data_IF_916784432689
#
_entry.id   IF_916784432689
#
_cell.length_a   1.000
_cell.length_b   1.000
_cell.length_c   1.000
_cell.angle_alpha   90.00
_cell.angle_beta   90.00
_cell.angle_gamma   90.00
#
_symmetry.space_group_name_H-M   'P 1'
#
loop_
_entity.id
_entity.type
_entity.pdbx_description
1 polymer ?
#
# COMPACT_ATOMS: atom_id res chain seq x y z
N UNK A 1 -11.86 -27.72 -24.71
CA UNK A 1 -10.56 -26.85 -24.20
C UNK A 1 -10.78 -26.66 -22.74
N UNK A 2 -9.21 -26.33 -22.63
CA UNK A 2 -8.85 -25.96 -21.00
C UNK A 2 -9.52 -24.56 -21.21
N UNK A 3 -9.90 -23.47 -20.36
CA UNK A 3 -10.42 -22.18 -20.17
C UNK A 3 -9.23 -21.67 -20.13
N UNK A 4 -9.04 -20.74 -20.76
CA UNK A 4 -7.60 -19.46 -20.51
C UNK A 4 -8.11 -18.84 -19.27
N UNK A 5 -7.09 -18.69 -18.32
CA UNK A 5 -7.09 -17.46 -17.26
C UNK A 5 -6.49 -16.23 -18.07
N UNK A 6 -7.51 -15.23 -17.39
CA UNK A 6 -6.44 -14.17 -17.16
C UNK A 6 -5.36 -14.03 -16.71
N UNK A 7 -3.76 -13.92 -16.74
CA UNK A 7 -3.23 -13.63 -15.71
C UNK A 7 -3.56 -12.36 -14.81
N UNK A 8 -3.61 -11.21 -15.40
CA UNK A 8 -4.12 -10.18 -14.92
C UNK A 8 -4.87 -9.84 -13.73
N UNK A 9 -4.71 -9.26 -12.41
CA UNK A 9 -5.57 -9.30 -11.65
C UNK A 9 -5.75 -7.80 -10.87
N UNK A 10 -6.16 -7.06 -11.45
CA UNK A 10 -6.85 -5.87 -11.02
C UNK A 10 -7.56 -5.42 -9.87
N UNK A 11 -7.57 -6.77 -9.10
CA UNK A 11 -8.61 -6.68 -7.98
C UNK A 11 -7.66 -5.84 -6.43
N UNK A 12 -8.04 -5.41 -5.79
CA UNK A 12 -7.46 -5.16 -4.68
C UNK A 12 -7.04 -6.08 -3.56
N UNK A 13 -5.69 -5.17 -3.25
CA UNK A 13 -4.50 -6.71 -2.94
C UNK A 13 -4.39 -7.69 -4.25
N UNK A 14 -4.96 -8.24 -4.92
CA UNK A 14 -4.84 -8.98 -6.07
C UNK A 14 -2.95 -8.92 -6.24
N UNK A 15 -2.37 -10.07 -6.25
CA UNK A 15 -1.13 -9.90 -6.68
C UNK A 15 -1.19 -10.15 -8.21
N UNK A 16 -0.17 -9.09 -8.87
CA UNK A 16 -0.21 -9.07 -10.23
C UNK A 16 1.17 -10.45 -10.81
N UNK A 17 0.94 -11.08 -11.77
CA UNK A 17 1.33 -12.16 -12.58
C UNK A 17 2.89 -11.70 -12.83
N UNK A 18 3.31 -10.54 -12.49
CA UNK A 18 4.48 -10.05 -12.20
C UNK A 18 4.96 -8.99 -11.45
N UNK A 19 5.92 -9.20 -10.31
CA UNK A 19 6.31 -8.23 -9.60
C UNK A 19 7.08 -6.92 -10.13
N UNK A 20 7.00 -5.71 -11.19
CA UNK A 20 8.17 -5.08 -11.82
C UNK A 20 8.17 -3.98 -11.01
N UNK A 21 9.96 -3.46 -10.79
CA UNK A 21 10.30 -2.79 -10.35
C UNK A 21 10.38 -2.69 -8.35
N UNK A 22 10.42 -3.76 -8.05
CA UNK A 22 9.72 -3.83 -5.98
C UNK A 22 11.35 -4.47 -5.83
N UNK A 23 12.20 -5.36 -6.94
CA UNK A 23 13.15 -5.78 -6.24
C UNK A 23 13.77 -5.81 -5.73
N UNK A 24 14.48 -4.11 -5.35
CA UNK A 24 15.34 -3.52 -5.06
C UNK A 24 14.90 -3.54 -3.29
N UNK A 25 13.64 -3.08 -3.19
CA UNK A 25 12.93 -2.91 -1.98
C UNK A 25 12.64 -4.87 -1.37
N UNK A 26 12.49 -5.51 -1.94
CA UNK A 26 12.07 -7.01 -1.56
C UNK A 26 13.31 -7.78 -0.77
N UNK A 27 14.55 -7.22 -1.37
CA UNK A 27 16.27 -7.69 -0.95
C UNK A 27 16.37 -6.60 -0.04
N UNK A 28 15.70 -6.24 0.38
CA UNK A 28 16.03 -5.16 1.24
C UNK A 28 15.88 -5.54 2.13
N UNK A 29 14.13 -5.78 2.51
CA UNK A 29 13.48 -6.99 3.20
C UNK A 29 13.73 -8.07 4.00
N UNK A 30 14.27 -8.62 2.46
CA UNK A 30 15.00 -10.01 2.52
C UNK A 30 16.06 -10.24 3.82
N UNK A 31 17.04 -8.94 3.46
CA UNK A 31 18.36 -8.83 4.24
C UNK A 31 18.08 -8.27 5.41
N UNK A 32 17.28 -7.87 5.83
CA UNK A 32 16.74 -7.32 6.80
C UNK A 32 16.22 -8.52 7.81
N UNK A 33 15.97 -9.38 7.36
CA UNK A 33 15.32 -10.93 7.98
C UNK A 33 16.57 -11.61 8.25
N UNK A 34 17.51 -11.51 7.40
CA UNK A 34 18.67 -12.90 7.48
C UNK A 34 20.15 -11.88 8.27
N UNK A 35 20.05 -10.64 8.46
CA UNK A 35 20.65 -9.75 9.13
C UNK A 35 20.67 -9.98 10.33
N UNK A 36 19.62 -9.98 11.16
CA UNK A 36 18.86 -10.49 12.22
C UNK A 36 18.73 -8.91 12.81
N UNK A 37 18.78 -8.90 14.62
CA UNK A 37 18.34 -7.39 14.76
C UNK A 37 19.36 -5.88 14.49
N UNK A 38 18.55 -5.04 14.55
CA UNK A 38 19.00 -3.91 13.90
C UNK A 38 19.30 -3.95 12.12
N UNK A 39 19.08 -4.56 11.85
CA UNK A 39 18.99 -4.39 10.41
C UNK A 39 18.12 -3.11 9.35
N UNK A 40 18.44 -2.67 8.88
CA UNK A 40 17.61 -1.42 8.34
C UNK A 40 16.20 -1.69 8.38
N UNK A 41 16.30 -2.97 7.38
CA UNK A 41 14.80 -3.66 6.67
C UNK A 41 14.35 -4.49 7.39
N UNK A 42 14.41 -4.19 8.88
CA UNK A 42 13.60 -4.60 10.24
C UNK A 42 12.21 -3.88 10.58
N UNK A 43 12.35 -2.06 10.16
CA UNK A 43 11.75 -1.54 10.43
C UNK A 43 11.04 -0.51 8.65
N UNK A 44 10.35 -1.06 8.08
CA UNK A 44 9.80 -0.37 7.08
C UNK A 44 8.71 0.39 6.74
N UNK A 45 8.88 1.64 6.30
CA UNK A 45 7.97 2.40 5.99
C UNK A 45 7.26 2.06 4.17
N UNK A 46 6.25 2.08 3.54
CA UNK A 46 5.69 1.77 2.10
C UNK A 46 5.39 2.63 2.27
N UNK A 47 5.18 3.76 1.17
CA UNK A 47 4.65 4.85 0.99
C UNK A 47 4.25 4.74 -0.81
N UNK A 48 3.19 5.90 -0.93
CA UNK A 48 2.89 5.92 -2.25
C UNK A 48 1.35 6.04 -2.62
N UNK A 49 0.90 6.64 -3.90
CA UNK A 49 -0.62 7.04 -4.00
C UNK A 49 -1.00 5.39 -4.17
N UNK A 50 -2.48 5.60 -4.07
CA UNK A 50 -3.53 4.60 -3.87
C UNK A 50 -3.10 3.71 -5.46
N UNK A 51 -3.27 2.74 -5.17
CA UNK A 51 -3.27 1.43 -6.82
C UNK A 51 -1.56 1.46 -6.93
N UNK A 52 -0.66 2.21 -6.21
CA UNK A 52 0.79 1.58 -6.35
C UNK A 52 1.25 0.50 -6.11
N UNK A 53 0.33 -0.61 -5.64
CA UNK A 53 0.91 -1.71 -5.01
C UNK A 53 0.97 -1.72 -3.19
N UNK A 54 1.20 -0.69 -2.75
CA UNK A 54 1.41 -1.01 -0.95
C UNK A 54 0.73 -2.06 -0.23
N UNK A 55 -0.77 -2.14 -0.52
CA UNK A 55 -0.86 -4.05 0.13
C UNK A 55 -0.38 -5.00 -0.62
N UNK A 56 -0.17 -5.14 -2.12
CA UNK A 56 0.70 -6.15 -2.73
C UNK A 56 2.20 -6.34 -1.84
N UNK A 57 3.06 -5.39 -1.94
CA UNK A 57 4.09 -5.12 -0.91
C UNK A 57 3.86 -6.02 0.14
N UNK A 58 3.69 -5.42 1.01
CA UNK A 58 2.89 -6.20 2.04
C UNK A 58 2.64 -7.72 2.37
N UNK A 59 1.77 -8.32 1.39
CA UNK A 59 1.52 -9.51 1.04
C UNK A 59 3.01 -10.11 0.80
N UNK A 60 3.58 -9.83 -0.50
CA UNK A 60 5.06 -10.13 -0.63
C UNK A 60 6.24 -10.38 0.33
N UNK A 61 6.35 -9.05 1.69
CA UNK A 61 6.84 -9.20 2.70
C UNK A 61 6.43 -10.50 3.48
N UNK A 62 4.86 -10.62 4.04
CA UNK A 62 4.49 -11.68 4.75
C UNK A 62 4.85 -13.03 3.97
N UNK A 63 4.61 -13.59 2.57
CA UNK A 63 5.39 -14.89 2.17
C UNK A 63 6.67 -14.86 2.18
N UNK A 64 7.27 -13.70 1.83
CA UNK A 64 9.48 -13.58 2.12
C UNK A 64 9.51 -14.17 3.84
N UNK A 65 8.69 -14.12 4.96
CA UNK A 65 8.70 -14.26 5.93
C UNK A 65 8.25 -15.27 6.20
N UNK A 66 6.94 -15.33 5.82
CA UNK A 66 6.25 -17.44 6.31
C UNK A 66 7.76 -18.24 5.62
N UNK A 67 8.04 -17.95 4.57
CA UNK A 67 9.26 -18.89 3.52
C UNK A 67 10.53 -19.05 4.84
N UNK A 68 10.29 -17.72 5.70
CA UNK A 68 12.06 -18.37 6.54
C UNK A 68 11.37 -18.27 8.12
N UNK A 69 9.87 -18.88 8.17
CA UNK A 69 9.01 -19.39 9.21
C UNK A 69 9.02 -18.28 10.40
N UNK A 70 8.94 -17.33 9.82
CA UNK A 70 8.53 -16.19 10.73
C UNK A 70 6.95 -16.28 10.73
N UNK A 71 6.49 -15.71 11.96
CA UNK A 71 5.21 -15.58 11.91
C UNK A 71 4.90 -14.35 11.65
N UNK A 72 3.84 -14.20 10.80
CA UNK A 72 3.12 -13.43 10.28
C UNK A 72 1.79 -12.69 10.77
N UNK A 73 1.64 -11.28 10.94
CA UNK A 73 0.03 -10.42 11.72
C UNK A 73 0.18 -9.38 10.49
N UNK A 74 -0.57 -9.78 9.66
CA UNK A 74 -1.30 -8.96 8.84
C UNK A 74 -2.71 -8.27 9.42
N UNK A 75 -2.45 -6.77 10.18
CA UNK A 75 -3.86 -5.61 9.76
C UNK A 75 -3.99 -4.82 9.00
N UNK A 76 -5.16 -4.08 8.93
CA UNK A 76 -5.57 -3.06 8.36
C UNK A 76 -5.66 -1.89 9.63
N UNK A 77 -4.89 -0.80 9.44
CA UNK A 77 -5.49 0.30 10.32
C UNK A 77 -6.74 0.88 10.62
N UNK A 78 -7.02 0.97 11.66
CA UNK A 78 -8.79 1.30 12.01
C UNK A 78 -9.19 1.41 13.52
N UNK A 79 -9.97 2.04 13.80
CA UNK A 79 -9.96 1.99 15.44
C UNK A 79 -10.23 0.69 16.16
N UNK A 80 -9.26 0.64 17.53
CA UNK A 80 -9.36 -0.19 17.94
C UNK A 80 -8.18 -1.44 17.28
N UNK A 81 -7.11 -1.05 16.66
CA UNK A 81 -5.86 -1.69 16.38
C UNK A 81 -5.15 -2.30 17.12
N UNK A 82 -4.71 -1.82 18.33
CA UNK A 82 -3.65 -2.25 19.37
C UNK A 82 -4.64 -3.61 19.81
N UNK A 83 -5.93 -3.34 20.00
CA UNK A 83 -6.59 -4.18 20.87
C UNK A 83 -6.60 -5.62 19.80
N UNK A 84 -7.07 -5.53 18.75
CA UNK A 84 -6.84 -6.32 17.55
C UNK A 84 -5.63 -7.45 17.37
N UNK A 85 -4.22 -6.72 17.84
CA UNK A 85 -3.22 -6.88 17.48
C UNK A 85 -2.74 -7.82 19.23
N UNK A 86 -3.78 -7.52 19.98
CA UNK A 86 -3.12 -8.35 21.42
C UNK A 86 -3.78 -9.31 21.27
N UNK A 87 -4.97 -9.30 21.09
CA UNK A 87 -6.01 -10.59 20.72
C UNK A 87 -5.34 -11.71 19.95
N UNK A 88 -4.99 -11.00 18.25
CA UNK A 88 -4.10 -12.21 17.80
C UNK A 88 -2.93 -12.69 18.47
N UNK A 89 -1.80 -11.69 19.02
CA UNK A 89 -1.20 -12.30 19.16
C UNK A 89 -0.88 -13.59 20.53
N UNK A 90 -2.28 -12.93 21.70
CA UNK A 90 -2.37 -14.25 22.51
C UNK A 90 -3.01 -15.43 21.95
N UNK A 91 -3.90 -15.33 20.87
CA UNK A 91 -4.67 -16.53 20.58
C UNK A 91 -4.04 -17.66 19.66
N UNK A 92 -2.93 -16.91 19.05
CA UNK A 92 -1.24 -17.93 18.23
C UNK A 92 -0.87 -18.77 19.74
N UNK A 93 -1.05 -17.81 20.51
CA UNK A 93 0.47 -18.20 21.90
C UNK A 93 -0.48 -19.75 22.05
N UNK A 94 -2.08 -19.83 22.91
CA UNK A 94 -2.54 -20.59 23.23
C UNK A 94 -2.68 -21.26 22.27
N UNK A 95 -2.66 -21.71 21.26
CA UNK A 95 -2.49 -22.44 19.81
C UNK A 95 -1.58 -22.98 20.25
N UNK A 96 0.04 -22.74 20.29
CA UNK A 96 0.97 -23.74 20.60
C UNK A 96 1.48 -24.05 21.41
N UNK A 97 0.91 -23.33 23.06
CA UNK A 97 0.79 -24.29 23.69
C UNK A 97 -0.30 -25.51 23.66
N UNK A 98 -0.97 -25.24 23.41
CA UNK A 98 -2.02 -26.78 23.64
C UNK A 98 -1.52 -28.04 22.21
N UNK A 99 -0.35 -27.53 21.04
CA UNK A 99 0.10 -28.49 20.69
C UNK A 99 1.69 -28.99 21.01
N UNK A 100 1.96 -28.43 22.49
CA UNK A 100 3.23 -29.13 22.94
C UNK A 100 2.92 -29.95 24.22
N UNK A 101 2.10 -30.32 24.25
CA UNK A 101 1.16 -30.97 25.49
C UNK A 101 1.24 -32.35 25.68
N UNK A 102 1.87 -33.42 25.42
CA UNK A 102 2.25 -34.78 26.01
C UNK A 102 0.86 -34.84 27.43
N UNK A 103 -0.19 -35.58 26.96
CA UNK A 103 -1.46 -35.34 28.09
C UNK A 103 -0.52 -35.56 28.89
N UNK A 104 -0.33 -35.41 30.22
CA UNK A 104 -0.60 -35.74 31.72
C UNK A 104 -0.50 -34.58 32.83
N UNK A 105 -2.01 -34.53 32.97
CA UNK A 105 -2.22 -33.82 34.23
C UNK A 105 -1.99 -32.20 34.50
N UNK A 106 -3.25 -31.49 34.80
CA UNK A 106 -3.31 -30.88 35.31
C UNK A 106 -2.83 -28.75 35.32
N UNK A 107 -3.49 -28.10 35.43
CA UNK A 107 -3.61 -26.90 35.64
C UNK A 107 -5.11 -26.50 35.19
N UNK A 108 -6.10 -26.15 35.95
CA UNK A 108 -7.15 -25.77 36.16
C UNK A 108 -6.88 -24.23 36.42
N UNK A 109 -7.39 -23.09 35.27
CA UNK A 109 -7.27 -21.76 35.95
C UNK A 109 -6.47 -20.89 35.96
N UNK A 110 -5.97 -20.84 34.45
CA UNK A 110 -6.05 -19.11 34.01
C UNK A 110 -5.98 -18.93 32.76
N UNK A 111 -7.74 -18.44 32.32
CA UNK A 111 -8.41 -17.92 31.70
C UNK A 111 -8.04 -16.66 31.95
N UNK A 112 -6.84 -16.04 31.14
CA UNK A 112 -7.23 -14.76 31.17
C UNK A 112 -8.08 -13.78 30.27
N UNK A 113 -9.45 -13.37 31.16
CA UNK A 113 -10.41 -12.29 30.95
C UNK A 113 -9.81 -11.50 30.64
N UNK A 114 -9.63 -11.24 29.43
CA UNK A 114 -9.77 -9.40 29.47
C UNK A 114 -10.18 -8.68 29.75
N UNK A 115 -9.70 -7.63 31.04
CA UNK A 115 -10.82 -7.12 31.69
C UNK A 115 -10.65 -5.02 30.85
N UNK A 116 -11.75 -4.57 30.83
CA UNK A 116 -11.80 -3.49 29.98
C UNK A 116 -10.72 -2.29 30.71
N UNK A 117 -10.37 -2.61 31.88
CA UNK A 117 -9.22 -1.66 32.73
C UNK A 117 -7.64 -1.82 31.41
N UNK A 118 -7.60 -3.04 31.18
CA UNK A 118 -6.34 -3.40 30.32
C UNK A 118 -6.33 -3.08 29.08
N UNK A 119 -7.38 -2.84 28.37
CA UNK A 119 -7.68 -2.45 27.00
C UNK A 119 -7.58 -1.01 27.13
N UNK A 120 -7.50 0.07 27.94
CA UNK A 120 -7.64 1.40 28.32
C UNK A 120 -6.15 2.00 27.23
N UNK A 121 -6.34 2.94 26.82
CA UNK A 121 -5.33 3.92 26.57
C UNK A 121 -4.02 3.98 27.17
N UNK A 122 -4.36 3.95 27.97
CA UNK A 122 -3.21 4.72 28.76
C UNK A 122 -2.18 3.36 29.26
N UNK A 123 -2.68 2.46 29.44
CA UNK A 123 -2.00 0.57 29.87
C UNK A 123 -2.25 -0.56 28.16
N UNK A 124 -2.38 0.41 27.10
CA UNK A 124 -2.38 -0.59 25.83
C UNK A 124 -0.87 -0.61 25.64
N UNK A 125 -0.20 0.94 25.53
CA UNK A 125 1.67 0.55 24.97
C UNK A 125 2.42 -0.88 26.11
N UNK A 126 2.13 -1.08 27.18
CA UNK A 126 2.15 -2.17 28.08
C UNK A 126 1.58 -3.35 27.94
N UNK A 127 0.37 -3.23 27.77
CA UNK A 127 -0.33 -4.82 27.54
C UNK A 127 -0.22 -5.18 25.71
N UNK A 128 0.22 -4.43 24.99
CA UNK A 128 0.63 -4.40 24.12
C UNK A 128 2.15 -5.56 24.01
N UNK A 129 2.94 -4.97 24.69
CA UNK A 129 4.52 -4.85 24.55
C UNK A 129 4.27 -6.55 25.51
N UNK A 130 3.63 -6.65 26.25
CA UNK A 130 3.74 -7.96 27.18
C UNK A 130 3.29 -9.35 26.22
N UNK A 131 2.31 -8.92 25.50
CA UNK A 131 1.68 -9.93 24.49
C UNK A 131 2.64 -10.29 23.36
N UNK A 132 3.46 -8.67 22.51
CA UNK A 132 4.54 -9.27 21.70
C UNK A 132 6.06 -9.95 22.39
N UNK A 133 5.78 -9.45 23.74
CA UNK A 133 7.29 -10.41 24.44
C UNK A 133 7.16 -12.07 24.87
N UNK A 134 5.60 -12.40 24.79
CA UNK A 134 5.34 -13.34 25.20
C UNK A 134 5.21 -14.56 23.86
N UNK A 135 5.20 -13.90 23.00
CA UNK A 135 4.63 -14.36 21.64
C UNK A 135 6.16 -14.87 20.93
N UNK A 136 7.03 -13.62 20.86
CA UNK A 136 8.29 -14.01 20.40
C UNK A 136 9.31 -14.80 21.18
N UNK A 137 8.99 -14.48 22.86
CA UNK A 137 9.43 -16.11 23.74
C UNK A 137 9.19 -17.43 23.16
N UNK A 138 8.00 -17.66 22.56
CA UNK A 138 7.64 -18.62 22.15
C UNK A 138 8.01 -18.99 20.14
N UNK A 139 8.73 -18.19 19.72
CA UNK A 139 9.00 -18.03 18.53
C UNK A 139 10.09 -18.42 18.47
N UNK A 140 11.52 -17.84 19.50
CA UNK A 140 12.25 -17.44 19.32
C UNK A 140 12.80 -19.14 19.68
N UNK A 141 12.53 -20.08 20.93
CA UNK A 141 12.36 -21.41 21.01
C UNK A 141 12.47 -22.42 19.89
N UNK A 142 12.02 -22.03 19.16
CA UNK A 142 12.22 -22.52 17.38
C UNK A 142 12.82 -21.87 16.25
N UNK A 143 13.63 -20.79 16.93
CA UNK A 143 14.28 -19.99 15.81
C UNK A 143 13.47 -19.17 14.50
N UNK A 144 12.31 -18.95 15.25
CA UNK A 144 11.60 -18.06 14.52
C UNK A 144 11.71 -16.63 14.83
N UNK A 145 10.88 -15.97 13.97
CA UNK A 145 10.75 -14.50 14.38
C UNK A 145 9.14 -14.07 13.82
N UNK A 146 8.94 -12.75 14.27
CA UNK A 146 7.18 -12.66 14.30
C UNK A 146 7.40 -10.71 13.33
N UNK A 147 6.94 -10.63 12.23
CA UNK A 147 6.61 -9.80 11.25
C UNK A 147 5.01 -9.27 11.65
N UNK A 148 5.36 -8.60 11.91
CA UNK A 148 3.99 -7.74 11.98
C UNK A 148 3.82 -6.41 10.57
N UNK A 149 2.60 -6.44 9.92
CA UNK A 149 2.44 -5.53 8.84
C UNK A 149 0.53 -4.69 8.96
N UNK A 150 1.01 -3.72 8.67
CA UNK A 150 -0.08 -2.72 9.10
C UNK A 150 -0.58 -1.84 7.56
N UNK A 151 -1.20 -2.42 7.05
CA UNK A 151 -1.91 -1.28 5.84
C UNK A 151 -2.79 -0.21 5.95
N UNK A 152 -3.10 0.91 4.91
CA UNK A 152 -3.79 2.32 4.99
C UNK A 152 -3.30 2.72 7.02
N UNK A 153 -2.31 2.76 7.44
CA UNK A 153 -1.47 3.26 8.57
C UNK A 153 -1.81 4.62 9.12
N UNK A 154 -2.26 5.54 8.00
CA UNK A 154 -2.86 7.12 8.18
C UNK A 154 -4.08 6.63 9.20
N UNK A 155 -5.27 5.72 8.75
CA UNK A 155 -6.35 5.60 9.53
C UNK A 155 -6.31 5.51 11.16
N UNK A 156 -4.84 4.45 11.68
CA UNK A 156 -5.06 4.71 12.56
C UNK A 156 -4.78 5.77 13.97
N UNK A 157 -5.20 5.01 14.96
CA UNK A 157 -5.73 6.67 15.85
C UNK A 157 -3.98 6.62 16.37
N UNK A 158 -3.85 8.36 16.94
CA UNK A 158 -2.76 8.44 17.30
C UNK A 158 -2.47 7.63 18.79
N UNK A 159 -3.11 7.16 19.36
CA UNK A 159 -3.25 6.52 20.64
C UNK A 159 -2.17 5.17 20.10
N UNK A 160 -2.96 4.14 19.36
CA UNK A 160 -2.53 3.52 18.89
C UNK A 160 -1.06 3.12 18.42
N UNK A 161 -0.85 4.19 17.44
CA UNK A 161 0.08 4.83 16.90
C UNK A 161 1.36 4.58 17.70
N UNK A 162 1.17 5.52 19.13
CA UNK A 162 2.82 5.31 20.30
C UNK A 162 2.34 4.30 20.45
N UNK A 163 1.44 3.58 20.66
CA UNK A 163 1.69 2.12 21.56
C UNK A 163 2.45 1.50 21.34
N UNK A 164 2.10 0.98 19.62
CA UNK A 164 2.61 0.39 18.84
C UNK A 164 4.02 0.30 18.38
N UNK A 165 4.61 1.90 18.30
CA UNK A 165 6.31 2.22 18.37
C UNK A 165 6.61 2.38 19.49
N UNK A 166 6.18 2.49 21.09
CA UNK A 166 6.62 2.18 22.28
C UNK A 166 6.86 0.43 22.51
N UNK A 167 5.52 -0.08 21.81
CA UNK A 167 6.08 -1.71 22.76
C UNK A 167 7.37 -2.52 21.64
N UNK A 168 7.25 -1.97 20.34
CA UNK A 168 8.39 -2.83 19.04
C UNK A 168 9.95 -1.88 20.21
N UNK A 169 10.03 -0.41 20.47
CA UNK A 169 10.67 0.00 20.76
C UNK A 169 11.30 -0.44 22.10
N UNK A 170 10.97 -1.47 22.49
CA UNK A 170 11.12 -2.61 23.74
C UNK A 170 11.69 -3.25 23.23
N UNK A 171 10.96 -4.12 22.46
CA UNK A 171 11.54 -5.28 21.90
C UNK A 171 12.38 -5.48 21.11
N UNK A 172 12.91 -3.96 19.97
CA UNK A 172 13.87 -3.71 19.68
C UNK A 172 15.36 -3.88 20.48
N UNK A 173 15.34 -3.12 21.53
CA UNK A 173 15.94 -2.95 22.85
C UNK A 173 16.40 -4.16 23.90
N UNK A 174 15.43 -5.17 24.31
CA UNK A 174 15.61 -6.69 24.24
C UNK A 174 16.25 -7.51 23.39
N UNK A 175 16.38 -7.14 22.15
CA UNK A 175 17.21 -7.88 20.79
C UNK A 175 16.34 -8.66 20.52
N UNK A 176 15.46 -8.92 20.38
CA UNK A 176 13.75 -9.78 19.77
C UNK A 176 13.80 -10.03 18.38
N UNK A 177 13.76 -11.24 18.15
CA UNK A 177 13.66 -11.15 16.64
C UNK A 177 12.18 -10.58 15.82
N UNK A 178 11.87 -9.29 15.64
CA UNK A 178 10.99 -8.58 15.50
C UNK A 178 11.17 -7.88 14.58
N UNK A 179 9.82 -7.47 13.35
CA UNK A 179 9.92 -6.68 11.90
C UNK A 179 8.68 -5.81 11.92
N UNK A 180 8.61 -4.92 11.38
CA UNK A 180 7.62 -4.36 11.41
C UNK A 180 7.85 -3.57 10.17
N UNK A 181 6.28 -3.53 9.40
CA UNK A 181 6.33 -2.83 8.09
C UNK A 181 4.63 -2.16 8.36
N UNK A 182 4.54 -0.93 8.08
CA UNK A 182 3.63 0.28 7.85
C UNK A 182 3.16 0.80 6.41
N UNK A 183 2.21 0.35 5.90
CA UNK A 183 2.23 0.73 4.77
C UNK A 183 0.76 2.26 4.76
N UNK A 184 0.76 3.32 3.57
CA UNK A 184 0.25 3.78 3.83
C UNK A 184 0.24 5.11 3.15
N UNK A 185 -0.53 6.53 2.84
CA UNK A 185 -0.22 7.21 2.43
C UNK A 185 0.92 8.24 2.50
N UNK A 186 1.46 9.06 2.01
CA UNK A 186 2.61 9.75 1.99
C UNK A 186 2.48 10.75 2.87
N UNK A 187 1.33 11.67 3.40
CA UNK A 187 0.92 12.58 4.72
C UNK A 187 1.03 11.77 6.07
N UNK A 188 1.32 10.14 5.96
CA UNK A 188 1.63 9.41 7.19
C UNK A 188 3.52 9.58 7.89
N UNK A 189 4.08 9.64 6.91
CA UNK A 189 5.06 9.77 6.68
C UNK A 189 5.39 11.05 7.52
N UNK A 190 4.74 12.20 7.41
CA UNK A 190 5.05 13.29 7.48
C UNK A 190 4.49 13.80 8.80
N UNK A 191 3.29 13.04 8.93
CA UNK A 191 2.72 13.08 10.62
C UNK A 191 3.55 12.09 11.19
N UNK A 192 3.71 10.85 11.37
CA UNK A 192 5.14 10.43 11.96
C UNK A 192 6.13 10.74 11.98
N UNK A 193 6.92 11.99 10.85
CA UNK A 193 8.48 12.58 11.29
C UNK A 193 7.43 13.76 12.01
N UNK A 194 6.99 14.44 12.08
CA UNK A 194 6.19 15.73 12.69
C UNK A 194 5.90 15.32 14.16
N UNK A 195 5.52 14.54 14.87
CA UNK A 195 5.18 13.75 16.13
C UNK A 195 6.60 13.46 16.75
N UNK A 196 7.21 14.49 18.11
CA UNK A 196 8.10 14.08 18.72
C UNK A 196 8.15 13.10 19.55
N UNK A 197 6.68 12.32 20.19
CA UNK A 197 6.94 11.16 20.57
C UNK A 197 7.38 9.87 19.92
N UNK A 198 6.92 10.29 18.34
CA UNK A 198 7.15 9.07 17.64
C UNK A 198 8.63 8.92 16.75
N UNK A 199 9.57 9.43 17.35
CA UNK A 199 10.55 9.98 16.85
C UNK A 199 11.74 8.41 16.26
N UNK A 200 10.94 7.51 16.86
CA UNK A 200 11.90 6.16 16.82
C UNK A 200 11.31 5.90 15.17
N UNK A 201 10.31 5.98 14.84
CA UNK A 201 9.91 5.61 13.32
C UNK A 201 10.83 6.20 12.26
N UNK A 202 11.43 7.25 12.80
CA UNK A 202 12.36 8.34 11.75
C UNK A 202 13.34 7.49 11.42
N UNK A 203 14.01 6.28 12.09
CA UNK A 203 14.88 5.54 11.74
C UNK A 203 14.45 4.55 10.75
N UNK A 204 13.14 4.56 10.52
CA UNK A 204 12.25 3.43 9.56
C UNK A 204 13.05 3.86 8.28
N UNK A 205 13.13 2.30 7.45
CA UNK A 205 13.40 2.33 6.28
C UNK A 205 12.39 2.90 5.41
N UNK A 206 12.05 4.11 4.90
CA UNK A 206 10.93 4.85 3.95
C UNK A 206 11.23 4.43 2.42
N UNK A 207 10.34 3.99 1.62
CA UNK A 207 10.44 3.65 0.26
C UNK A 207 9.29 4.08 -0.36
N UNK A 208 9.73 4.90 -0.83
CA UNK A 208 8.28 5.73 -2.19
C UNK A 208 7.90 4.99 -2.88
N UNK A 209 7.21 3.79 -2.98
CA UNK A 209 6.74 3.51 -4.42
C UNK A 209 5.98 4.45 -5.15
N UNK A 210 6.88 4.19 -6.19
CA UNK A 210 6.08 5.35 -7.32
C UNK A 210 6.07 4.65 -8.81
N UNK A 211 5.80 5.02 -10.18
CA UNK A 211 5.57 4.25 -11.18
C UNK A 211 6.90 3.77 -11.66
N UNK A 212 6.19 2.79 -12.94
CA UNK A 212 7.25 2.04 -13.74
C UNK A 212 7.67 2.49 -14.56
N UNK A 213 9.28 2.46 -14.76
CA UNK A 213 9.52 2.64 -16.46
C UNK A 213 9.12 1.79 -17.18
N UNK A 214 8.47 2.93 -18.62
CA UNK A 214 7.20 2.30 -19.34
C UNK A 214 8.22 1.02 -20.84
N UNK A 215 9.28 0.98 -20.28
CA UNK A 215 10.51 -0.02 -21.24
C UNK A 215 10.06 -1.34 -19.87
N UNK A 216 9.93 -0.96 -18.79
CA UNK A 216 10.17 -2.12 -17.80
C UNK A 216 8.42 -3.06 -18.08
N UNK A 217 7.33 -1.73 -17.72
CA UNK A 217 6.21 -2.74 -18.80
C UNK A 217 5.77 -2.55 -19.08
N UNK A 218 6.29 -2.37 -20.48
CA UNK A 218 6.21 -3.00 -21.82
C UNK A 218 7.03 -4.42 -21.52
N UNK A 219 8.30 -4.34 -21.26
CA UNK A 219 8.51 -6.07 -21.18
C UNK A 219 7.86 -6.53 -20.39
N UNK A 220 7.26 -6.14 -19.05
CA UNK A 220 6.30 -7.04 -18.22
C UNK A 220 4.92 -7.68 -18.88
N UNK A 221 4.44 -6.95 -19.52
CA UNK A 221 3.78 -7.16 -20.77
C UNK A 221 3.55 -8.23 -21.68
N UNK A 222 4.83 -8.23 -22.40
CA UNK A 222 5.17 -8.97 -23.22
C UNK A 222 5.45 -10.73 -22.73
N UNK A 223 5.76 -10.33 -21.38
CA UNK A 223 6.05 -11.95 -20.48
C UNK A 223 5.25 -12.76 -20.15
N UNK A 224 3.83 -11.63 -20.11
CA UNK A 224 2.65 -11.85 -19.42
C UNK A 224 1.64 -12.60 -20.57
N UNK A 225 1.66 -11.49 -21.60
CA UNK A 225 1.09 -12.34 -22.56
C UNK A 225 1.22 -12.79 -23.25
N UNK A 226 2.71 -13.79 -23.87
CA UNK A 226 3.48 -14.85 -23.88
C UNK A 226 3.30 -16.45 -22.84
N UNK A 227 3.06 -16.23 -21.83
CA UNK A 227 3.27 -16.89 -20.69
C UNK A 227 1.76 -17.11 -20.98
N UNK A 228 0.71 -16.54 -21.24
CA UNK A 228 -0.47 -16.50 -21.42
C UNK A 228 -1.26 -17.42 -22.43
N UNK A 229 -0.32 -17.38 -23.92
CA UNK A 229 -0.74 -18.31 -24.57
C UNK A 229 -1.12 -17.25 -25.64
N UNK A 230 -1.02 -16.01 -25.41
CA UNK A 230 -1.40 -15.27 -26.43
C UNK A 230 -0.28 -14.50 -27.30
N UNK A 231 -0.55 -13.66 -28.52
CA UNK A 231 0.48 -13.39 -29.63
C UNK A 231 0.09 -11.73 -29.82
N UNK A 232 1.05 -10.91 -28.84
CA UNK A 232 0.87 -9.46 -29.53
C UNK A 232 2.11 -8.73 -29.64
N UNK A 233 2.33 -8.04 -30.66
CA UNK A 233 3.17 -7.57 -31.26
C UNK A 233 3.68 -6.01 -30.50
N UNK A 234 4.85 -5.97 -31.29
CA UNK A 234 5.93 -5.01 -30.56
C UNK A 234 5.16 -3.50 -30.38
N UNK A 235 4.61 -3.20 -31.35
CA UNK A 235 3.50 -1.96 -31.70
C UNK A 235 2.25 -1.64 -30.55
N UNK A 236 1.97 -2.96 -30.41
CA UNK A 236 0.89 -2.85 -29.75
C UNK A 236 1.17 -2.95 -28.14
N UNK A 237 2.13 -3.49 -28.10
CA UNK A 237 2.72 -3.55 -26.15
C UNK A 237 3.34 -2.17 -25.80
N UNK A 238 3.99 -1.01 -27.40
CA UNK A 238 4.37 -0.18 -27.31
C UNK A 238 3.31 1.05 -26.57
N UNK A 239 1.72 1.11 -27.25
CA UNK A 239 0.98 1.45 -27.29
C UNK A 239 0.56 1.55 -25.82
N UNK A 240 -0.17 0.12 -25.64
CA UNK A 240 -0.46 -0.94 -24.79
C UNK A 240 0.57 0.04 -22.81
N UNK A 241 1.97 -0.31 -23.34
CA UNK A 241 2.53 0.48 -22.05
C UNK A 241 2.44 2.04 -21.73
N UNK A 242 2.43 2.66 -23.02
CA UNK A 242 2.47 3.88 -22.86
C UNK A 242 1.00 4.68 -22.28
N UNK A 243 0.51 3.88 -22.27
CA UNK A 243 -1.18 4.45 -22.62
C UNK A 243 -1.17 4.11 -19.93
N UNK A 244 -0.71 3.11 -19.95
CA UNK A 244 -0.53 2.96 -18.52
C UNK A 244 0.24 4.07 -17.66
N UNK A 245 1.31 5.13 -18.35
CA UNK A 245 1.85 5.72 -17.74
C UNK A 245 2.79 5.56 -16.53
N UNK A 246 2.63 4.02 -16.34
CA UNK A 246 3.80 3.60 -15.56
C UNK A 246 2.91 2.95 -14.27
N UNK A 247 1.59 3.35 -14.27
CA UNK A 247 0.94 3.73 -13.01
C UNK A 247 0.76 2.19 -12.91
N UNK A 248 0.73 1.13 -11.70
CA UNK A 248 0.70 -0.50 -11.36
C UNK A 248 -0.46 -0.93 -11.53
N UNK A 249 -1.83 -0.02 -11.32
CA UNK A 249 -2.83 -0.41 -11.32
C UNK A 249 -3.41 -0.15 -12.54
N UNK A 250 -2.99 0.74 -13.71
CA UNK A 250 -3.84 1.15 -15.04
C UNK A 250 -3.07 -0.32 -15.47
N UNK A 251 -1.41 -0.46 -15.51
CA UNK A 251 -0.95 -1.95 -15.97
C UNK A 251 -1.59 -2.72 -15.99
N UNK A 252 -2.55 -3.29 -14.92
CA UNK A 252 -3.40 -4.57 -14.32
C UNK A 252 -4.61 -4.37 -15.35
N UNK A 253 -5.16 -2.99 -15.17
CA UNK A 253 -6.64 -2.77 -15.82
C UNK A 253 -6.32 -2.79 -17.55
N UNK A 254 -5.21 -2.41 -17.90
CA UNK A 254 -4.82 -2.68 -19.68
C UNK A 254 -4.86 -3.88 -19.85
N UNK A 255 -3.62 -4.73 -18.90
CA UNK A 255 -3.40 -5.84 -19.44
C UNK A 255 -4.84 -6.52 -19.14
N UNK A 256 -5.54 -6.83 -18.26
CA UNK A 256 -6.70 -7.47 -18.05
C UNK A 256 -7.57 -7.42 -19.31
N UNK A 257 -7.93 -6.03 -19.79
CA UNK A 257 -8.81 -5.97 -20.45
C UNK A 257 -8.59 -6.08 -22.53
N UNK A 258 -7.62 -5.85 -22.55
CA UNK A 258 -6.71 -6.61 -23.73
C UNK A 258 -6.71 -7.48 -23.73
N UNK A 259 -6.34 -8.70 -22.51
CA UNK A 259 -6.85 -10.29 -22.47
C UNK A 259 -7.92 -10.17 -22.75
N UNK A 260 -8.67 -9.95 -22.48
CA UNK A 260 -10.10 -10.38 -22.10
C UNK A 260 -10.66 -10.13 -23.77
N UNK A 261 -10.60 -9.18 -24.13
CA UNK A 261 -11.30 -8.99 -25.36
C UNK A 261 -10.42 -10.03 -26.85
N UNK A 262 -9.38 -10.43 -26.68
CA UNK A 262 -8.67 -11.15 -27.05
C UNK A 262 -9.41 -12.70 -26.97
N UNK A 263 -9.22 -13.02 -25.66
CA UNK A 263 -10.06 -14.34 -25.52
C UNK A 263 -11.83 -14.58 -25.42
N UNK A 264 -12.40 -13.28 -25.48
CA UNK A 264 -13.58 -13.28 -26.10
C UNK A 264 -13.83 -13.50 -27.68
N UNK A 265 -12.91 -13.24 -28.50
CA UNK A 265 -12.84 -13.65 -29.44
C UNK A 265 -12.54 -14.69 -30.36
N UNK A 266 -12.31 -16.01 -29.53
CA UNK A 266 -11.71 -17.29 -28.94
C UNK A 266 -10.20 -17.10 -30.14
N UNK A 267 -9.26 -16.10 -29.77
CA UNK A 267 -8.30 -15.59 -30.15
C UNK A 267 -7.07 -15.55 -29.25
N UNK A 268 -6.13 -16.49 -30.26
CA UNK A 268 -4.48 -16.22 -29.70
C UNK A 268 -4.14 -15.27 -30.24
N UNK A 269 -4.82 -14.10 -30.85
CA UNK A 269 -3.83 -13.31 -31.46
C UNK A 269 -4.79 -11.29 -31.11
N UNK A 270 -3.74 -11.00 -30.21
CA UNK A 270 -4.31 -9.44 -29.98
C UNK A 270 -4.08 -8.75 -31.40
N UNK A 271 -5.43 -8.24 -31.81
CA UNK A 271 -5.75 -6.91 -32.40
C UNK A 271 -5.60 -5.86 -32.36
N UNK A 272 -5.49 -4.49 -32.92
CA UNK A 272 -5.50 -2.99 -32.92
C UNK A 272 -6.60 -2.42 -32.25
N UNK A 273 -7.68 -3.47 -32.46
CA UNK A 273 -8.99 -3.47 -32.29
C UNK A 273 -9.24 -3.59 -30.85
N UNK A 274 -9.00 -4.87 -30.41
CA UNK A 274 -8.77 -5.49 -28.58
C UNK A 274 -8.20 -4.48 -27.97
N UNK A 275 -6.72 -3.79 -28.20
CA UNK A 275 -5.95 -2.80 -27.59
C UNK A 275 -6.42 -1.48 -27.79
N UNK A 276 -7.45 -1.41 -28.64
CA UNK A 276 -8.16 0.15 -28.30
C UNK A 276 -9.63 -0.20 -27.34
N UNK A 277 -10.44 -1.20 -27.28
CA UNK A 277 -11.43 -0.93 -26.56
C UNK A 277 -10.90 -1.72 -25.21
N UNK A 278 -10.15 -2.58 -25.06
CA UNK A 278 -9.05 -2.69 -24.03
C UNK A 278 -8.79 -1.25 -22.85
N UNK A 279 -8.15 -0.65 -23.83
CA UNK A 279 -7.67 0.71 -23.48
C UNK A 279 -9.24 1.83 -22.28
N UNK A 280 -10.10 1.60 -23.38
CA UNK A 280 -10.93 2.51 -23.00
C UNK A 280 -11.94 1.72 -21.81
N UNK A 281 -12.01 0.40 -21.73
CA UNK A 281 -12.50 -0.41 -20.71
C UNK A 281 -11.48 -0.05 -19.22
N UNK A 282 -10.33 -0.44 -19.43
CA UNK A 282 -9.43 0.35 -18.23
C UNK A 282 -9.05 1.59 -18.02
N UNK A 283 -9.82 2.64 -18.68
CA UNK A 283 -9.96 4.10 -18.34
C UNK A 283 -11.25 4.00 -18.00
N UNK A 284 -12.06 3.61 -17.76
CA UNK A 284 -13.96 3.51 -17.06
C UNK A 284 -13.24 2.87 -15.76
N UNK A 285 -12.70 2.22 -15.82
CA UNK A 285 -12.63 1.14 -14.68
C UNK A 285 -11.78 1.76 -13.56
N UNK A 286 -10.98 2.60 -13.99
CA UNK A 286 -9.48 3.49 -13.53
C UNK A 286 -10.76 4.68 -12.82
N UNK A 287 -11.45 5.31 -14.26
CA UNK A 287 -12.22 6.22 -13.19
C UNK A 287 -12.91 6.48 -12.37
N UNK A 288 -13.59 5.19 -12.28
CA UNK A 288 -14.68 3.96 -11.89
C UNK A 288 -13.90 4.55 -9.92
N UNK A 289 -13.14 3.82 -10.36
CA UNK A 289 -12.21 2.95 -8.93
C UNK A 289 -11.27 3.91 -8.36
N UNK A 290 -10.98 4.91 -9.04
CA UNK A 290 -9.91 5.94 -7.91
C UNK A 290 -10.51 7.52 -8.57
N UNK A 291 -10.71 7.95 -9.34
CA UNK A 291 -10.92 9.00 -9.73
C UNK A 291 -12.08 9.76 -9.25
N UNK A 292 -13.31 9.30 -9.43
CA UNK A 292 -14.43 9.82 -9.25
C UNK A 292 -14.46 9.26 -7.48
N UNK A 293 -14.46 8.32 -6.78
CA UNK A 293 -14.33 8.46 -5.16
C UNK A 293 -13.05 9.10 -4.56
N UNK A 294 -12.28 9.97 -5.50
CA UNK A 294 -11.35 10.97 -4.98
C UNK A 294 -12.05 12.15 -5.03
N UNK A 295 -13.10 12.57 -5.98
CA UNK A 295 -13.48 13.45 -6.23
C UNK A 295 -15.10 13.79 -5.37
N UNK A 296 -15.60 12.71 -4.18
CA UNK A 296 -16.83 12.82 -3.58
C UNK A 296 -16.74 13.34 -2.36
N UNK A 297 -15.58 13.21 -2.05
CA UNK A 297 -15.37 13.67 -0.72
C UNK A 297 -15.12 15.00 -0.89
N UNK A 298 -14.91 16.35 -1.72
CA UNK A 298 -14.40 17.39 -2.57
C UNK A 298 -15.61 18.36 -2.14
N UNK A 299 -15.29 19.56 -2.23
CA UNK A 299 -16.57 20.55 -2.54
C UNK A 299 -16.26 21.03 -3.49
N UNK A 300 -17.49 21.53 -4.40
CA UNK A 300 -17.76 22.19 -5.62
C UNK A 300 -16.50 23.23 -5.44
N UNK A 301 -16.09 23.94 -4.63
CA UNK A 301 -14.87 25.05 -4.83
C UNK A 301 -13.54 24.08 -4.99
N UNK A 302 -13.50 23.34 -4.25
CA UNK A 302 -12.23 22.40 -4.54
C UNK A 302 -11.83 21.62 -6.03
N UNK A 303 -13.59 21.31 -6.71
CA UNK A 303 -13.40 21.00 -7.78
C UNK A 303 -13.09 21.43 -8.62
N UNK A 304 -13.44 23.39 -8.50
CA UNK A 304 -13.10 24.22 -9.53
C UNK A 304 -11.80 24.87 -9.50
N UNK A 305 -11.06 24.69 -8.06
CA UNK A 305 -9.63 24.72 -8.53
C UNK A 305 -9.07 23.64 -9.46
N UNK A 306 -9.41 21.95 -8.83
CA UNK A 306 -8.73 21.30 -9.61
C UNK A 306 -9.07 21.27 -11.36
N UNK A 307 -10.36 21.20 -11.34
CA UNK A 307 -10.26 21.78 -12.95
C UNK A 307 -9.77 23.04 -13.05
N UNK A 308 -9.21 23.69 -13.19
CA UNK A 308 -8.52 25.26 -13.54
C UNK A 308 -7.08 24.69 -13.34
N UNK A 309 -6.55 23.70 -12.49
CA UNK A 309 -5.36 23.03 -12.65
C UNK A 309 -4.96 22.51 -13.34
N UNK A 310 -6.38 21.60 -13.95
CA UNK A 310 -6.22 20.43 -15.10
C UNK A 310 -5.80 20.70 -16.62
N UNK A 311 -6.44 22.37 -17.01
CA UNK A 311 -5.36 23.10 -17.92
C UNK A 311 -3.72 22.87 -18.26
N UNK A 312 -3.28 22.88 -17.36
CA UNK A 312 -1.78 22.80 -16.97
C UNK A 312 -1.45 21.36 -17.58
N UNK A 313 -0.38 20.89 -18.58
CA UNK A 313 0.07 19.95 -18.23
C UNK A 313 1.15 18.99 -17.18
N UNK A 314 1.74 20.07 -16.92
CA UNK A 314 2.54 19.60 -15.36
C UNK A 314 1.91 20.60 -14.59
N UNK A 315 3.01 20.46 -13.51
CA UNK A 315 3.40 21.63 -12.16
C UNK A 315 2.73 22.96 -12.45
N UNK A 316 1.77 23.67 -11.29
CA UNK A 316 1.31 25.11 -11.60
C UNK A 316 1.65 25.72 -10.75
N UNK A 317 1.77 26.92 -10.77
CA UNK A 317 1.75 27.51 -9.32
C UNK A 317 0.32 27.97 -8.98
N UNK A 318 0.44 28.70 -7.71
CA UNK A 318 -0.96 28.43 -6.87
C UNK A 318 -1.79 30.17 -7.56
N UNK A 319 -0.55 31.08 -8.17
CA UNK A 319 -0.54 32.49 -8.85
C UNK A 319 -2.03 32.14 -10.00
N UNK A 320 -1.26 30.95 -10.76
CA UNK A 320 -1.94 30.76 -12.21
C UNK A 320 -3.18 30.15 -11.85
N UNK A 321 -3.28 29.39 -10.70
CA UNK A 321 -4.25 28.74 -10.50
C UNK A 321 -5.38 29.82 -10.30
N UNK A 322 -5.27 30.80 -9.47
CA UNK A 322 -6.24 31.79 -9.12
C UNK A 322 -6.65 32.49 -10.13
N UNK A 323 -5.64 33.14 -11.35
CA UNK A 323 -6.05 33.77 -12.03
C UNK A 323 -6.76 32.86 -12.91
N UNK A 324 -6.90 32.01 -13.55
CA UNK A 324 -7.90 30.46 -13.63
C UNK A 324 -9.26 31.07 -13.51
N UNK A 325 -9.06 30.79 -12.28
CA UNK A 325 -10.66 31.08 -11.54
C UNK A 325 -11.10 32.07 -11.27
N UNK A 326 -10.16 33.55 -11.87
CA UNK A 326 -10.83 34.77 -11.57
C UNK A 326 -11.03 34.84 -10.25
N UNK A 327 -9.66 34.96 -9.06
CA UNK A 327 -9.89 34.92 -7.69
C UNK A 327 -8.75 35.44 -7.36
N UNK A 328 -8.32 35.52 -6.05
CA UNK A 328 -7.05 36.08 -5.10
C UNK A 328 -6.09 35.21 -5.41
N UNK A 329 -4.73 35.26 -5.39
CA UNK A 329 -3.53 33.96 -4.62
C UNK A 329 -4.75 33.71 -3.19
N UNK A 330 -4.72 34.58 -2.19
CA UNK A 330 -5.21 33.95 -0.98
C UNK A 330 -6.35 33.24 -1.03
N UNK A 331 -7.21 33.73 -1.90
CA UNK A 331 -8.42 32.47 -2.12
C UNK A 331 -7.70 31.26 -2.49
N UNK A 332 -7.13 31.13 -3.26
CA UNK A 332 -6.48 30.16 -3.90
C UNK A 332 -5.86 29.38 -3.17
N UNK A 333 -4.94 29.75 -2.55
CA UNK A 333 -3.92 29.22 -1.47
C UNK A 333 -4.61 28.45 -0.37
N UNK A 334 -6.08 28.68 -0.10
CA UNK A 334 -7.29 28.28 1.11
C UNK A 334 -7.66 27.20 0.34
N UNK A 335 -7.43 26.74 -0.91
CA UNK A 335 -8.26 25.34 -1.68
C UNK A 335 -6.97 24.34 -1.68
N UNK A 336 -6.08 25.31 -2.30
CA UNK A 336 -4.49 24.76 -2.58
C UNK A 336 -3.85 23.65 -1.20
N UNK A 337 -4.12 24.28 -0.15
CA UNK A 337 -4.12 23.51 1.64
C UNK A 337 -4.86 22.61 1.57
N UNK A 338 -6.00 23.24 1.61
CA UNK A 338 -7.19 21.74 1.43
C UNK A 338 -7.29 20.40 0.57
N UNK A 339 -6.65 20.77 -0.26
CA UNK A 339 -6.10 19.83 -1.42
C UNK A 339 -5.07 18.84 -1.06
N UNK A 340 -3.77 19.73 -0.98
CA UNK A 340 -2.80 18.92 -0.29
C UNK A 340 -2.90 17.87 1.10
N UNK A 341 -3.81 18.72 1.98
CA UNK A 341 -4.51 18.18 3.22
C UNK A 341 -4.88 16.90 2.98
N UNK A 342 -6.03 16.61 1.82
CA UNK A 342 -6.78 15.79 1.17
C UNK A 342 -5.96 14.85 0.31
N UNK A 343 -4.82 14.95 -0.15
CA UNK A 343 -3.57 14.59 -0.81
C UNK A 343 -4.42 14.32 -2.25
N UNK A 344 -4.70 14.69 -2.40
CA UNK A 344 -5.40 15.54 -3.71
C UNK A 344 -4.38 15.94 -5.04
N UNK A 345 -3.89 16.79 -4.41
CA UNK A 345 -2.55 17.19 -5.19
C UNK A 345 -1.38 17.02 -4.56
N UNK A 346 -0.13 17.30 -4.58
CA UNK A 346 1.47 17.30 -3.80
C UNK A 346 2.32 18.35 -4.28
N UNK A 347 2.88 19.22 -3.46
CA UNK A 347 3.90 20.02 -3.92
C UNK A 347 5.11 19.49 -4.66
N UNK A 348 5.54 20.52 -5.37
CA UNK A 348 6.50 20.06 -6.29
C UNK A 348 7.56 20.75 -5.72
N UNK A 349 9.19 21.16 -6.24
CA UNK A 349 10.43 21.36 -5.68
C UNK A 349 9.83 23.07 -5.75
N UNK A 350 9.31 23.64 -6.49
CA UNK A 350 9.08 25.24 -6.35
C UNK A 350 8.12 25.96 -6.27
N UNK A 351 6.89 25.53 -5.17
CA UNK A 351 6.30 26.15 -4.99
C UNK A 351 5.37 25.86 -5.70
N UNK A 352 5.02 25.12 -6.70
CA UNK A 352 4.08 24.48 -7.41
C UNK A 352 3.39 23.39 -6.78
N UNK A 353 2.21 23.16 -7.51
CA UNK A 353 1.36 21.65 -7.49
C UNK A 353 1.35 21.16 -8.73
N UNK A 354 1.50 19.89 -8.52
CA UNK A 354 0.90 18.86 -9.37
C UNK A 354 -0.29 17.75 -8.53
N UNK A 355 -1.01 17.20 -10.06
CA UNK A 355 -1.73 16.12 -9.06
C UNK A 355 -1.14 15.12 -8.42
N UNK A 356 -1.58 14.36 -7.45
CA UNK A 356 -0.87 12.96 -6.73
C UNK A 356 -1.75 12.07 -6.97
N UNK A 357 -3.02 12.06 -7.24
CA UNK A 357 -4.09 11.09 -7.85
C UNK A 357 -3.78 10.42 -8.94
N UNK A 358 -3.26 9.70 -9.33
CA UNK A 358 -3.35 9.50 -11.02
C UNK A 358 -4.24 9.16 -11.91
N UNK A 359 -4.16 9.64 -13.14
CA UNK A 359 -5.01 9.98 -14.49
C UNK A 359 -6.17 11.50 -13.72
N UNK A 360 -5.97 11.77 -12.93
CA UNK A 360 -7.37 13.00 -12.34
C UNK A 360 -7.25 14.45 -13.37
N UNK A 361 -5.98 14.55 -13.73
CA UNK A 361 -5.76 15.25 -14.87
C UNK A 361 -6.57 14.91 -15.69
N UNK A 362 -6.44 14.09 -16.82
CA UNK A 362 -7.16 13.94 -17.72
C UNK A 362 -8.66 13.34 -17.78
N UNK A 363 -8.59 12.81 -16.39
CA UNK A 363 -10.29 12.56 -15.76
C UNK A 363 -11.27 13.99 -16.26
N UNK A 364 -10.65 15.01 -15.44
CA UNK A 364 -11.15 16.20 -15.35
C UNK A 364 -11.37 17.11 -16.62
N UNK A 365 -10.14 16.92 -17.53
CA UNK A 365 -10.04 17.42 -18.88
C UNK A 365 -11.13 16.89 -19.54
N UNK A 366 -11.50 15.92 -19.53
CA UNK A 366 -12.56 15.03 -20.42
C UNK A 366 -13.79 15.16 -19.77
N UNK A 367 -14.56 15.54 -18.85
CA UNK A 367 -15.59 15.57 -18.14
C UNK A 367 -16.13 17.35 -18.08
N UNK A 368 -14.88 18.27 -18.76
CA UNK A 368 -15.34 19.72 -18.71
C UNK A 368 -15.11 19.69 -20.14
N UNK A 369 -14.54 18.95 -20.87
CA UNK A 369 -14.79 18.89 -22.63
C UNK A 369 -16.39 18.17 -23.08
#
# INVERSE_FOLDING_TARGET
MRAKENPFKPTAGGEPPLLIGRKRIIRDFEKGLDNGVGAPGRIMLITGARGTGKTVMLTVFGDRARARKWDVIEETASEGLCERLVNELRARDAALDRLSIRPSLSFAGVGVSLGEADLSPKRMPETLRKAMAERLSSLEKRHAGLLISIDETQAAERSDMIAIATAIQHQIRERRNIAIVFAGLPQMVSDLFNDEVITFLRRARTNVLTDIPIDEVRSALATTFETSGMTITEKQLQVAAQSTAGYPYMIQLVGYHIWDAGDLRDSDTISDQDVHDGLVEARKDLDNAVCIPELHGLSRRDREYLEAMSQSDGPVSTAEVAERMGKSANYAATYRKRLLDAYVIRETERGEVDFAVPFLREYLRRVAA
#
